data_IF_939192622333
#
_entry.id   IF_939192622333
#
_cell.length_a   1.000
_cell.length_b   1.000
_cell.length_c   1.000
_cell.angle_alpha   90.00
_cell.angle_beta   90.00
_cell.angle_gamma   90.00
#
_symmetry.space_group_name_H-M   'P 1'
#
loop_
_entity.id
_entity.type
_entity.pdbx_description
1 polymer ?
#
# COMPACT_ATOMS: atom_id res chain seq x y z
N UNK A 1 13.64 2.03 8.13
CA UNK A 1 13.76 1.02 8.68
C UNK A 1 14.54 1.43 10.29
N UNK A 2 14.06 0.42 11.32
CA UNK A 2 14.31 0.36 12.37
C UNK A 2 14.76 -1.14 12.86
N UNK A 3 15.90 -0.76 13.68
CA UNK A 3 16.76 -2.06 14.33
C UNK A 3 16.22 -2.44 15.48
N UNK A 4 16.16 -1.03 16.46
CA UNK A 4 15.28 -1.43 17.72
C UNK A 4 13.51 -1.17 17.94
N UNK A 5 12.93 -0.77 16.57
CA UNK A 5 11.94 -0.18 17.12
C UNK A 5 11.23 1.03 18.00
N UNK A 6 12.18 1.27 17.99
CA UNK A 6 11.56 2.95 18.72
C UNK A 6 12.65 4.23 17.82
N UNK A 7 13.64 3.86 17.15
CA UNK A 7 14.35 4.67 15.92
C UNK A 7 13.90 4.70 15.05
N UNK A 8 13.67 5.34 13.94
CA UNK A 8 13.28 5.18 12.84
C UNK A 8 13.58 6.12 12.06
N UNK A 9 14.18 4.93 10.88
CA UNK A 9 14.63 6.21 9.90
C UNK A 9 13.94 6.58 8.88
N UNK A 10 14.15 7.50 7.74
CA UNK A 10 13.11 7.89 6.64
C UNK A 10 13.06 6.59 6.05
N UNK A 11 11.04 7.02 5.67
CA UNK A 11 10.40 5.92 5.29
C UNK A 11 10.60 6.46 3.49
N UNK A 12 10.27 5.14 2.83
CA UNK A 12 9.93 4.74 1.45
C UNK A 12 8.60 4.95 1.07
N UNK A 13 7.93 5.36 0.23
CA UNK A 13 6.44 5.48 -0.07
C UNK A 13 6.19 4.16 -1.00
N UNK A 14 5.69 3.29 -0.34
CA UNK A 14 5.44 1.71 -1.09
C UNK A 14 4.61 1.96 -2.13
N UNK A 15 3.16 2.46 -1.91
CA UNK A 15 2.46 2.45 -2.57
C UNK A 15 1.54 3.81 -2.93
N UNK A 16 1.89 4.77 -4.28
CA UNK A 16 1.47 6.15 -4.56
C UNK A 16 0.66 6.25 -5.11
N UNK A 17 -1.00 6.38 -4.95
CA UNK A 17 -2.24 6.84 -5.77
C UNK A 17 -1.47 7.96 -7.18
N UNK A 18 -2.15 7.88 -8.18
CA UNK A 18 -1.98 8.74 -9.16
C UNK A 18 -3.02 10.50 -9.01
N UNK A 19 -3.04 10.28 -7.67
CA UNK A 19 -3.93 11.74 -7.34
C UNK A 19 -5.30 12.38 -8.37
N UNK A 20 -5.95 13.40 -8.00
CA UNK A 20 -7.75 13.60 -8.55
C UNK A 20 -7.63 13.53 -9.69
N UNK A 21 -6.37 13.38 -10.77
CA UNK A 21 -5.67 13.40 -12.04
C UNK A 21 -6.21 11.49 -12.27
N UNK A 22 -6.11 10.96 -11.64
CA UNK A 22 -6.19 9.34 -12.12
C UNK A 22 -7.65 8.55 -11.92
N UNK A 23 -7.80 7.62 -12.69
CA UNK A 23 -8.63 6.99 -12.72
C UNK A 23 -9.06 5.55 -11.51
N UNK A 24 -7.65 5.31 -10.94
CA UNK A 24 -6.69 3.99 -10.20
C UNK A 24 -7.97 3.88 -9.33
N UNK A 25 -7.74 2.79 -8.23
CA UNK A 25 -8.45 2.58 -7.35
C UNK A 25 -8.02 3.03 -6.13
N UNK A 26 -6.69 3.75 -6.18
CA UNK A 26 -6.24 4.49 -4.80
C UNK A 26 -5.96 5.69 -4.87
N UNK A 27 -6.35 6.52 -6.11
CA UNK A 27 -6.12 7.83 -6.31
C UNK A 27 -6.23 8.84 -5.49
N UNK A 28 -6.95 8.41 -4.51
CA UNK A 28 -6.98 9.55 -3.87
C UNK A 28 -6.33 9.04 -2.17
N UNK A 29 -6.67 7.84 -1.72
CA UNK A 29 -6.06 7.40 -0.41
C UNK A 29 -5.56 5.37 -0.87
N UNK A 30 -4.31 5.30 0.00
CA UNK A 30 -3.91 4.32 -0.02
C UNK A 30 -3.59 4.09 1.65
N UNK A 31 -4.16 3.25 2.66
CA UNK A 31 -4.07 3.28 3.74
C UNK A 31 -4.56 1.39 4.80
N UNK A 32 -4.75 1.87 6.20
CA UNK A 32 -4.43 0.15 6.59
C UNK A 32 -3.96 -0.90 6.10
N UNK A 33 -2.59 -1.00 6.14
CA UNK A 33 -1.81 -2.04 5.32
C UNK A 33 -2.15 -3.32 6.29
N UNK A 34 -2.51 -4.21 5.76
CA UNK A 34 -1.77 -5.75 6.07
C UNK A 34 -0.89 -6.53 5.55
N UNK A 35 0.31 -7.12 6.14
CA UNK A 35 1.08 -7.27 4.63
C UNK A 35 1.25 -9.09 5.14
N UNK A 36 1.46 -10.45 4.32
CA UNK A 36 1.43 -11.39 4.73
C UNK A 36 2.44 -12.08 3.69
N UNK A 37 3.34 -13.07 4.17
CA UNK A 37 4.43 -13.86 3.54
C UNK A 37 3.87 -15.26 2.62
N UNK A 38 3.74 -14.92 0.82
CA UNK A 38 3.23 -15.93 -0.08
C UNK A 38 4.18 -17.72 0.32
N UNK A 39 3.62 -18.47 -0.06
CA UNK A 39 4.61 -19.68 0.08
C UNK A 39 5.81 -20.02 -1.00
N UNK A 40 5.54 -19.09 -2.14
CA UNK A 40 7.00 -18.67 -3.17
C UNK A 40 7.65 -17.40 -2.38
N UNK A 41 7.69 -17.08 -1.09
CA UNK A 41 8.36 -16.07 -0.26
C UNK A 41 8.08 -14.44 -0.73
N UNK A 42 7.64 -14.28 -2.00
CA UNK A 42 6.90 -13.01 -1.80
C UNK A 42 5.80 -12.43 -0.88
N UNK A 43 5.88 -10.86 -0.90
CA UNK A 43 4.77 -10.73 -0.03
C UNK A 43 4.14 -10.15 -0.59
N UNK A 44 2.42 -10.34 -0.04
CA UNK A 44 1.19 -9.39 -0.17
C UNK A 44 0.30 -8.40 0.58
N UNK A 45 0.05 -7.73 0.34
CA UNK A 45 -0.46 -6.37 1.01
C UNK A 45 -1.51 -6.33 0.64
N UNK A 46 -2.41 -5.88 1.59
CA UNK A 46 -3.87 -5.59 1.61
C UNK A 46 -4.18 -4.89 2.01
N UNK A 47 -4.84 -3.79 1.20
CA UNK A 47 -4.63 -2.02 2.07
C UNK A 47 -6.40 -1.80 1.39
N UNK A 48 -7.07 -0.61 2.51
CA UNK A 48 -7.90 0.12 1.99
C UNK A 48 -7.50 1.77 0.92
N UNK A 49 -8.79 1.51 -0.16
CA UNK A 49 -8.05 2.33 -1.58
C UNK A 49 -9.41 2.87 -1.16
N UNK A 50 -9.21 4.20 -1.84
CA UNK A 50 -10.29 5.03 -2.26
C UNK A 50 -10.01 6.06 -3.34
N UNK A 51 -10.93 5.97 -4.50
CA UNK A 51 -11.08 6.64 -5.95
C UNK A 51 -11.31 7.86 -5.70
N UNK A 52 -10.88 8.28 -6.69
CA UNK A 52 -11.64 10.53 -7.07
C UNK A 52 -13.16 10.48 -6.83
N UNK A 53 -14.00 9.09 -7.26
CA UNK A 53 -15.18 9.18 -6.63
C UNK A 53 -15.92 8.99 -5.09
N UNK A 54 -14.53 8.90 -3.93
CA UNK A 54 -15.22 8.83 -3.04
C UNK A 54 -15.27 7.19 -2.43
N UNK A 55 -15.12 6.39 -3.54
CA UNK A 55 -15.76 4.28 -3.36
C UNK A 55 -14.04 4.12 -2.70
N UNK A 56 -14.46 3.66 -1.39
CA UNK A 56 -13.72 2.51 -0.84
C UNK A 56 -13.76 1.11 -1.02
N UNK A 57 -12.51 0.50 -1.09
CA UNK A 57 -12.43 -1.23 -1.54
C UNK A 57 -11.13 -1.64 -0.83
N UNK A 58 -11.11 -2.89 -0.84
CA UNK A 58 -9.73 -3.22 -0.08
C UNK A 58 -8.71 -4.06 -1.59
N UNK A 59 -7.84 -3.16 -2.20
CA UNK A 59 -7.41 -3.70 -2.75
C UNK A 59 -5.62 -4.19 -2.64
N UNK A 60 -4.85 -4.89 -3.52
CA UNK A 60 -3.97 -5.55 -3.25
C UNK A 60 -2.80 -5.40 -4.09
N UNK A 61 -1.84 -5.41 -3.68
CA UNK A 61 -0.29 -5.33 -4.24
C UNK A 61 0.49 -6.62 -3.87
N UNK A 62 1.35 -7.12 -4.88
CA UNK A 62 2.44 -8.25 -4.71
C UNK A 62 3.82 -7.85 -5.16
N UNK A 63 4.94 -8.44 -3.99
CA UNK A 63 6.09 -7.59 -4.79
C UNK A 63 6.72 -8.38 -5.91
N UNK A 64 7.42 -8.09 -7.04
CA UNK A 64 7.92 -8.63 -8.09
C UNK A 64 8.64 -10.09 -7.56
N UNK A 65 9.11 -11.15 -8.96
CA UNK A 65 9.88 -11.69 -8.62
C UNK A 65 11.52 -11.45 -8.80
#
# INVERSE_FOLDING_TARGET
MSEDGLSFGPPECIVAGGGYESDELDAVHAEDMSVITLGDGRRRMYYAACDTAGRWRIASAVTGS
#
